data_IF_623700879838
#
_entry.id   IF_623700879838
#
_cell.length_a   1.000
_cell.length_b   1.000
_cell.length_c   1.000
_cell.angle_alpha   90.00
_cell.angle_beta   90.00
_cell.angle_gamma   90.00
#
_symmetry.space_group_name_H-M   'P 1'
#
loop_
_entity.id
_entity.type
_entity.pdbx_description
1 polymer ?
#
# COMPACT_ATOMS: atom_id res chain seq x y z
N UNK A 1 -2.31 -15.87 30.84
CA UNK A 1 -3.70 -15.58 30.37
C UNK A 1 -3.18 -13.87 29.35
N UNK A 2 -2.02 -13.87 28.82
CA UNK A 2 -1.42 -12.49 28.17
C UNK A 2 -1.29 -13.60 26.78
N UNK A 3 -0.82 -14.37 26.52
CA UNK A 3 -0.75 -14.15 25.02
C UNK A 3 -1.78 -14.68 23.70
N UNK A 4 -2.85 -15.41 24.97
CA UNK A 4 -4.09 -15.20 23.64
C UNK A 4 -4.64 -13.66 23.03
N UNK A 5 -5.16 -13.01 23.94
CA UNK A 5 -5.47 -11.85 24.02
C UNK A 5 -4.69 -10.98 22.66
N UNK A 6 -3.00 -11.07 22.97
CA UNK A 6 -2.21 -10.80 21.70
C UNK A 6 -2.26 -10.75 20.45
N UNK A 7 -2.47 -12.68 20.46
CA UNK A 7 -2.53 -13.11 19.44
C UNK A 7 -3.61 -12.77 18.35
N UNK A 8 -4.91 -12.25 19.16
CA UNK A 8 -6.05 -12.15 18.66
C UNK A 8 -6.23 -10.64 18.27
N UNK A 9 -5.85 -9.70 19.06
CA UNK A 9 -5.21 -8.95 18.54
C UNK A 9 -4.47 -8.38 17.08
N UNK A 10 -3.34 -9.12 17.49
CA UNK A 10 -2.85 -9.31 16.20
C UNK A 10 -3.56 -9.94 14.42
N UNK A 11 -4.54 -11.08 15.13
CA UNK A 11 -5.55 -11.32 14.06
C UNK A 11 -6.14 -10.29 13.86
N UNK A 12 -6.54 -9.28 14.86
CA UNK A 12 -8.17 -8.26 13.92
C UNK A 12 -7.43 -7.61 13.21
N UNK A 13 -6.10 -6.92 13.51
CA UNK A 13 -5.17 -6.14 12.97
C UNK A 13 -4.97 -6.35 11.68
N UNK A 14 -4.69 -7.56 11.04
CA UNK A 14 -4.45 -8.16 9.87
C UNK A 14 -6.12 -8.18 9.40
N UNK A 15 -7.23 -8.37 9.84
CA UNK A 15 -8.40 -8.37 9.06
C UNK A 15 -8.83 -6.85 8.59
N UNK A 16 -8.47 -5.74 9.67
CA UNK A 16 -8.74 -4.69 9.33
C UNK A 16 -7.90 -4.37 8.13
N UNK A 17 -6.59 -4.56 7.99
CA UNK A 17 -5.88 -4.33 6.88
C UNK A 17 -6.08 -4.84 5.67
N UNK A 18 -6.57 -6.45 6.02
CA UNK A 18 -7.26 -6.62 4.34
C UNK A 18 -9.02 -5.62 3.97
N UNK A 19 -9.74 -5.80 4.87
CA UNK A 19 -11.01 -4.90 4.44
C UNK A 19 -10.52 -3.38 3.69
N UNK A 20 -8.93 -2.66 4.26
CA UNK A 20 -8.72 -1.26 4.05
C UNK A 20 -8.07 -1.69 2.51
N UNK A 21 -7.21 -2.48 2.46
CA UNK A 21 -6.42 -3.00 1.28
C UNK A 21 -7.81 -3.07 -0.02
N UNK A 22 -8.59 -4.07 0.24
CA UNK A 22 -9.89 -4.48 -0.75
C UNK A 22 -10.46 -3.18 -0.98
N UNK A 23 -10.61 -2.29 0.35
CA UNK A 23 -11.87 -0.75 -0.21
C UNK A 23 -10.17 0.10 -1.01
N UNK A 24 -9.68 -0.11 -0.95
CA UNK A 24 -8.25 1.27 -1.30
C UNK A 24 -8.19 0.59 -3.00
N UNK A 25 -7.96 -0.78 -2.80
CA UNK A 25 -7.48 -1.40 -4.07
C UNK A 25 -8.77 -0.98 -5.75
N UNK A 26 -7.97 -0.84 -6.56
CA UNK A 26 -8.31 0.05 -7.74
C UNK A 26 -7.63 -0.84 -9.29
N UNK A 27 -8.19 -1.47 -10.10
CA UNK A 27 -7.40 -1.91 -11.49
C UNK A 27 -6.80 -0.71 -11.80
N UNK A 28 -5.55 -1.00 -12.46
CA UNK A 28 -4.81 0.19 -13.18
C UNK A 28 -4.67 0.38 -14.56
N UNK A 29 -5.36 1.56 -14.87
CA UNK A 29 -4.99 1.58 -15.98
C UNK A 29 -4.16 3.08 -16.55
N UNK A 30 -3.03 2.53 -16.99
CA UNK A 30 -2.21 3.56 -17.19
C UNK A 30 -2.43 4.77 -17.57
N UNK A 31 -3.15 4.71 -18.73
CA UNK A 31 -3.65 5.93 -19.63
C UNK A 31 -4.29 6.67 -18.36
N UNK A 32 -5.10 6.33 -17.33
CA UNK A 32 -5.75 7.53 -16.54
C UNK A 32 -4.64 8.09 -15.22
N UNK A 33 -3.08 8.02 -15.41
CA UNK A 33 -1.98 8.42 -14.42
C UNK A 33 -1.17 9.62 -15.50
N UNK A 34 -1.52 10.63 -14.92
CA UNK A 34 -0.68 11.70 -15.65
C UNK A 34 1.34 11.57 -15.57
N UNK A 35 1.34 10.54 -15.37
CA UNK A 35 3.22 10.34 -14.93
C UNK A 35 3.24 9.03 -15.94
N UNK A 36 4.96 8.98 -16.43
CA UNK A 36 5.32 8.05 -16.89
C UNK A 36 5.34 6.14 -16.59
N UNK A 37 4.88 5.14 -17.13
CA UNK A 37 5.07 4.10 -16.53
C UNK A 37 5.62 3.49 -15.65
N UNK A 38 7.13 3.72 -16.00
CA UNK A 38 8.32 3.88 -14.73
C UNK A 38 7.55 3.87 -13.46
N UNK A 39 6.64 4.73 -13.07
CA UNK A 39 6.27 4.92 -11.86
C UNK A 39 4.99 4.70 -11.44
N UNK A 40 4.25 3.77 -12.20
CA UNK A 40 3.39 2.84 -11.82
C UNK A 40 3.60 1.26 -11.81
N UNK A 41 5.34 1.05 -11.58
CA UNK A 41 5.70 -0.33 -11.51
C UNK A 41 5.52 -0.68 -9.90
N UNK A 42 5.23 -1.87 -9.52
CA UNK A 42 4.87 -2.37 -8.28
C UNK A 42 6.46 -2.67 -7.43
N UNK A 43 6.76 -2.27 -6.80
CA UNK A 43 8.21 -2.32 -5.57
C UNK A 43 8.49 -3.63 -5.47
N UNK A 44 7.68 -4.94 -5.72
CA UNK A 44 7.87 -6.34 -5.50
C UNK A 44 7.52 -6.77 -6.77
N UNK A 45 7.04 -6.63 -7.24
CA UNK A 45 7.09 -7.07 -8.82
C UNK A 45 7.69 -6.54 -9.68
N UNK A 46 8.36 -5.23 -9.69
CA UNK A 46 9.07 -4.75 -10.94
C UNK A 46 7.96 -4.39 -12.50
N UNK A 47 6.80 -4.49 -12.04
CA UNK A 47 5.87 -4.95 -13.55
C UNK A 47 4.49 -3.92 -12.75
N UNK A 48 3.84 -3.46 -13.85
CA UNK A 48 2.48 -2.54 -13.47
C UNK A 48 1.69 -3.73 -13.10
N UNK A 49 0.87 -3.51 -12.08
CA UNK A 49 -0.22 -4.58 -11.00
C UNK A 49 -1.09 -4.47 -11.76
N UNK A 50 -2.24 -5.40 -12.32
CA UNK A 50 -3.61 -5.38 -12.25
C UNK A 50 -4.43 -4.60 -11.96
N UNK A 51 -4.24 -5.08 -10.46
CA UNK A 51 -5.10 -4.70 -9.39
C UNK A 51 -4.06 -3.94 -8.51
N UNK A 52 -4.03 -2.57 -8.49
CA UNK A 52 -3.49 -1.71 -7.95
C UNK A 52 -3.50 -1.29 -6.19
N UNK A 53 -2.70 -0.97 -5.73
CA UNK A 53 -3.15 -0.28 -3.76
C UNK A 53 -1.85 1.17 -3.96
N UNK A 54 -2.25 2.54 -3.53
CA UNK A 54 -1.29 3.21 -3.22
C UNK A 54 -1.65 2.97 -1.53
N UNK A 55 0.05 2.98 -1.21
CA UNK A 55 1.40 2.88 0.12
C UNK A 55 1.48 4.06 0.34
N UNK A 56 1.56 4.95 1.00
CA UNK A 56 2.66 5.53 2.14
C UNK A 56 4.14 4.68 2.76
N UNK A 57 4.65 5.56 2.67
CA UNK A 57 6.40 4.74 2.42
C UNK A 57 6.52 4.41 4.35
N UNK A 58 5.74 5.07 5.38
CA UNK A 58 5.60 5.17 6.46
C UNK A 58 4.38 6.21 7.24
N UNK A 59 3.92 5.85 8.08
CA UNK A 59 2.91 7.19 8.68
C UNK A 59 3.14 8.27 8.67
N UNK A 60 3.85 8.58 8.99
CA UNK A 60 4.66 10.28 8.77
C UNK A 60 5.00 10.96 7.13
N UNK A 61 5.03 9.97 6.41
CA UNK A 61 5.54 10.03 4.73
C UNK A 61 4.14 10.74 4.25
N UNK A 62 4.47 11.44 3.27
CA UNK A 62 3.23 11.94 2.50
C UNK A 62 3.49 10.73 1.30
N UNK A 63 4.72 10.35 0.87
CA UNK A 63 5.41 9.70 -0.21
C UNK A 63 4.45 8.35 -0.35
N UNK A 64 3.71 8.09 -1.66
CA UNK A 64 3.46 6.82 -2.13
C UNK A 64 4.08 5.88 -3.00
N UNK A 65 3.62 4.61 -2.85
CA UNK A 65 3.79 4.11 -4.10
C UNK A 65 2.93 2.74 -4.55
N UNK A 66 2.98 2.47 -5.70
CA UNK A 66 1.74 1.93 -6.65
C UNK A 66 1.97 0.31 -5.77
N UNK A 67 1.15 -0.91 -4.82
CA UNK A 67 1.13 -1.87 -4.64
C UNK A 67 0.70 -2.65 -5.69
N UNK A 68 0.89 -4.07 -5.91
CA UNK A 68 -0.03 -5.06 -6.07
C UNK A 68 -0.41 -5.35 -5.16
N UNK A 69 -2.19 -5.29 -5.56
CA UNK A 69 -2.46 -6.02 -4.35
C UNK A 69 -2.44 -7.45 -3.96
N UNK A 70 -2.41 -8.31 -4.42
CA UNK A 70 -2.09 -9.64 -4.40
C UNK A 70 -0.75 -9.28 -3.41
N UNK A 71 0.80 -8.84 -4.08
CA UNK A 71 1.82 -9.32 -3.23
C UNK A 71 1.93 -8.12 -1.91
N UNK A 72 0.61 -6.77 -1.41
CA UNK A 72 0.21 -6.40 -0.38
C UNK A 72 -0.58 -7.52 0.72
N UNK A 73 -1.10 -7.87 0.15
CA UNK A 73 -2.12 -8.78 1.00
C UNK A 73 -1.02 -9.99 1.84
N UNK A 74 -0.12 -10.89 0.97
CA UNK A 74 1.09 -11.53 1.47
C UNK A 74 1.45 -10.76 2.53
N UNK A 75 2.65 -9.52 2.01
CA UNK A 75 3.42 -9.23 3.17
C UNK A 75 2.37 -9.33 4.49
N UNK A 76 0.94 -8.40 4.65
CA UNK A 76 0.02 -8.39 5.62
C UNK A 76 -0.28 -9.86 6.46
N UNK A 77 -0.28 -11.24 5.62
CA UNK A 77 -0.33 -11.80 6.20
C UNK A 77 0.43 -12.83 6.80
N UNK A 78 1.98 -12.85 6.03
CA UNK A 78 3.22 -13.09 6.64
C UNK A 78 3.88 -12.08 7.75
N UNK A 79 3.29 -11.33 8.01
CA UNK A 79 3.86 -9.92 9.48
C UNK A 79 4.62 -9.27 8.74
N UNK A 80 5.09 -8.82 7.29
CA UNK A 80 6.37 -8.57 6.76
C UNK A 80 5.84 -6.69 6.84
N UNK A 81 7.06 -6.23 7.14
CA UNK A 81 7.22 -4.74 7.13
C UNK A 81 7.32 -4.20 5.27
N UNK A 82 6.69 -3.16 5.60
CA UNK A 82 6.82 -2.25 3.80
C UNK A 82 8.11 -2.68 3.41
N UNK A 83 8.50 -3.08 1.98
CA UNK A 83 9.01 -3.07 1.48
C UNK A 83 10.68 -2.10 1.47
N UNK A 84 10.14 -0.92 1.33
CA UNK A 84 10.95 0.06 1.55
C UNK A 84 11.20 0.50 2.34
N UNK A 85 10.37 1.01 3.82
CA UNK A 85 11.07 1.54 5.05
C UNK A 85 11.34 0.42 6.22
N UNK A 86 11.02 -0.60 5.70
CA UNK A 86 10.79 -1.90 6.83
C UNK A 86 9.70 -1.87 7.98
N UNK A 87 9.11 -0.21 8.25
CA UNK A 87 8.11 -0.07 9.00
C UNK A 87 7.09 -1.61 8.77
N UNK A 88 6.55 -1.65 9.99
CA UNK A 88 5.16 -2.06 10.14
C UNK A 88 4.35 -1.69 9.30
N UNK A 89 3.32 -2.66 8.25
CA UNK A 89 2.27 -1.86 7.69
C UNK A 89 0.86 -1.26 8.49
N UNK A 90 0.79 -0.39 8.23
CA UNK A 90 -0.41 0.23 9.20
C UNK A 90 -1.69 1.01 8.23
N UNK A 91 -2.87 0.79 8.77
CA UNK A 91 -4.39 1.00 8.09
C UNK A 91 -3.83 2.75 7.47
N UNK A 92 -2.96 3.71 7.91
CA UNK A 92 -3.18 5.22 7.90
C UNK A 92 -2.26 5.51 6.34
N UNK A 93 -0.97 4.00 6.12
CA UNK A 93 -0.42 3.78 5.04
C UNK A 93 -1.37 3.70 3.76
N UNK A 94 -2.40 2.59 3.87
CA UNK A 94 -2.65 2.44 2.79
C UNK A 94 -3.72 3.81 2.14
N UNK A 95 -4.12 4.14 0.97
CA UNK A 95 -4.37 5.37 1.03
C UNK A 95 -5.09 4.70 -0.55
N UNK A 96 -6.26 5.49 -0.70
CA UNK A 96 -7.27 5.39 -1.82
C UNK A 96 -6.58 6.18 -2.65
N UNK A 97 -7.23 5.78 -4.05
CA UNK A 97 -6.61 6.11 -5.10
C UNK A 97 -6.88 7.63 -5.39
N UNK A 98 -8.16 8.10 -4.92
CA UNK A 98 -8.27 9.63 -4.89
C UNK A 98 -7.63 10.69 -4.14
N UNK A 99 -7.38 9.87 -3.25
CA UNK A 99 -6.24 10.51 -2.33
C UNK A 99 -4.86 10.70 -2.54
N UNK A 100 -4.26 10.26 -3.08
CA UNK A 100 -3.29 9.96 -3.90
C UNK A 100 -2.98 10.98 -5.28
N UNK A 101 -1.81 11.34 -5.62
CA UNK A 101 -1.40 12.24 -6.82
C UNK A 101 0.05 12.38 -7.48
N UNK A 102 0.15 12.08 -8.82
CA UNK A 102 1.41 12.55 -8.83
C UNK A 102 2.05 13.89 -8.50
N UNK A 103 3.11 13.92 -8.01
CA UNK A 103 3.25 15.46 -7.96
C UNK A 103 4.87 15.45 -8.69
N UNK A 104 4.62 16.83 -9.96
CA UNK A 104 5.55 16.29 -11.16
C UNK A 104 6.38 17.55 -10.26
N UNK A 105 6.22 17.92 -9.15
CA UNK A 105 8.08 18.80 -8.58
C UNK A 105 8.86 17.58 -7.70
N UNK A 106 8.24 16.93 -7.65
CA UNK A 106 9.51 15.75 -6.88
C UNK A 106 9.28 14.12 -8.11
N UNK A 107 8.71 14.30 -8.75
CA UNK A 107 8.58 13.16 -10.06
C UNK A 107 8.24 11.60 -8.57
N UNK A 108 7.06 12.14 -7.89
CA UNK A 108 6.93 11.05 -6.86
C UNK A 108 4.99 11.16 -6.59
N UNK A 109 4.30 10.00 -6.57
CA UNK A 109 3.25 10.02 -5.99
C UNK A 109 3.47 10.64 -4.22
N UNK A 110 2.67 11.53 -3.96
CA UNK A 110 2.08 12.21 -2.25
C UNK A 110 0.58 11.78 -2.12
N UNK A 111 0.80 11.94 -1.41
CA UNK A 111 -1.23 11.60 -0.47
C UNK A 111 -1.08 13.25 0.29
N UNK A 112 -2.69 13.73 -0.02
CA UNK A 112 -3.32 14.44 0.59
C UNK A 112 -3.44 14.62 1.77
#
# INVERSE_FOLDING_TARGET
>A
MSNQSAINDLEMQSDQLHKKIEACSFPVDTGSFLCAEEYLKCPITLDIPKNGVFVKVSSQSDVCYLFSKEELLKLVDQKLGHPLSREPIRMDMIVRKRDCYFNTLRDTFASV
#
